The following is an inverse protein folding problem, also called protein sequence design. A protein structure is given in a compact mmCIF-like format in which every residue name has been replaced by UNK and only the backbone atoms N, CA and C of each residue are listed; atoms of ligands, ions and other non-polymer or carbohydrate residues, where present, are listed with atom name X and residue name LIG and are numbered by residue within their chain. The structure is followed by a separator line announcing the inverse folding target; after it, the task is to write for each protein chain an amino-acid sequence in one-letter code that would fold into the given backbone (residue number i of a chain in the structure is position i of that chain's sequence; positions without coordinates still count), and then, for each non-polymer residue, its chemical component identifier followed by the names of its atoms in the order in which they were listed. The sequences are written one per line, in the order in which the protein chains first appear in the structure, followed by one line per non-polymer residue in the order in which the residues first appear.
data_IF_475353792640
#
_entry.id   IF_475353792640
#
_cell.length_a   1.000
_cell.length_b   1.000
_cell.length_c   1.000
_cell.angle_alpha   90.00
_cell.angle_beta   90.00
_cell.angle_gamma   90.00
#
_symmetry.space_group_name_H-M   'P 1'
#
loop_
_entity.id
_entity.type
_entity.pdbx_description
1 polymer ?
#
# COMPACT_ATOMS: atom_id res chain seq x y z
N UNK A 1 -29.32 -32.68 -89.70
CA UNK A 1 -28.51 -31.45 -89.61
C UNK A 1 -28.91 -30.49 -88.75
N UNK A 2 -28.16 -30.10 -87.92
CA UNK A 2 -27.99 -29.21 -86.82
C UNK A 2 -29.17 -27.76 -87.09
N UNK A 3 -29.49 -27.29 -86.13
CA UNK A 3 -28.59 -26.74 -85.20
C UNK A 3 -28.79 -26.46 -84.02
N UNK A 4 -27.08 -25.95 -83.36
CA UNK A 4 -26.73 -25.99 -82.17
C UNK A 4 -27.25 -24.24 -81.28
N UNK A 5 -27.92 -24.50 -80.77
CA UNK A 5 -28.05 -23.57 -79.69
C UNK A 5 -26.76 -23.15 -78.44
N UNK A 6 -26.43 -21.85 -78.78
CA UNK A 6 -25.86 -20.97 -78.12
C UNK A 6 -26.28 -20.55 -76.79
N UNK A 7 -25.04 -21.03 -76.28
CA UNK A 7 -25.12 -20.55 -74.27
C UNK A 7 -24.88 -18.64 -74.37
N UNK A 8 -25.48 -18.31 -73.25
CA UNK A 8 -25.22 -16.95 -72.41
C UNK A 8 -24.28 -17.37 -71.80
N UNK A 9 -22.87 -16.93 -71.63
CA UNK A 9 -22.16 -16.69 -70.17
C UNK A 9 -22.87 -15.88 -69.46
N UNK A 10 -23.32 -16.53 -67.86
CA UNK A 10 -23.27 -15.77 -66.54
C UNK A 10 -21.85 -16.12 -66.10
N UNK A 11 -21.67 -14.37 -65.74
CA UNK A 11 -20.09 -14.43 -64.95
C UNK A 11 -20.46 -14.62 -63.50
N UNK A 12 -19.40 -14.99 -62.97
CA UNK A 12 -18.98 -14.81 -61.18
C UNK A 12 -19.80 -14.28 -60.53
N UNK A 13 -19.80 -14.72 -59.17
CA UNK A 13 -19.91 -14.36 -57.79
C UNK A 13 -19.17 -15.21 -56.96
N UNK A 14 -17.82 -15.96 -57.42
CA UNK A 14 -17.18 -16.63 -56.09
C UNK A 14 -17.07 -15.51 -54.96
N UNK A 15 -17.61 -15.50 -54.28
CA UNK A 15 -17.90 -14.90 -53.05
C UNK A 15 -16.52 -15.63 -52.04
N UNK A 16 -15.02 -15.18 -52.67
CA UNK A 16 -14.48 -15.47 -51.55
C UNK A 16 -14.38 -14.61 -50.37
N UNK A 17 -15.04 -15.52 -49.41
CA UNK A 17 -14.25 -14.58 -47.92
C UNK A 17 -12.99 -15.05 -47.77
N UNK A 18 -12.75 -13.88 -47.95
CA UNK A 18 -10.90 -13.33 -47.52
C UNK A 18 -11.07 -13.09 -46.06
N UNK A 19 -10.87 -13.95 -45.06
CA UNK A 19 -10.52 -14.01 -43.92
C UNK A 19 -9.35 -12.58 -44.05
N UNK A 20 -9.61 -11.51 -44.13
CA UNK A 20 -8.20 -10.71 -44.29
C UNK A 20 -8.08 -10.90 -42.66
N UNK A 21 -6.74 -11.69 -42.52
CA UNK A 21 -5.72 -11.74 -41.01
C UNK A 21 -5.98 -10.02 -41.34
N UNK A 22 -5.98 -9.20 -41.05
CA UNK A 22 -5.40 -7.40 -40.96
C UNK A 22 -4.18 -7.75 -39.66
N UNK A 23 -2.74 -7.66 -41.13
CA UNK A 23 -1.55 -7.76 -40.21
C UNK A 23 -1.27 -7.41 -38.36
N UNK A 24 -2.10 -6.12 -38.44
CA UNK A 24 -2.26 -4.98 -37.75
C UNK A 24 -3.32 -5.21 -36.36
N UNK A 25 -3.64 -6.64 -36.08
CA UNK A 25 -3.99 -6.38 -34.55
C UNK A 25 -3.07 -7.04 -34.07
N UNK A 26 -2.29 -6.05 -33.60
CA UNK A 26 -1.10 -6.16 -32.45
C UNK A 26 -1.91 -6.67 -31.41
N UNK A 27 -2.07 -8.08 -31.31
CA UNK A 27 -2.86 -8.88 -30.24
C UNK A 27 -2.08 -8.87 -29.11
N UNK A 28 -1.99 -8.15 -28.31
CA UNK A 28 -1.45 -7.41 -27.00
C UNK A 28 -1.77 -8.32 -25.77
N UNK A 29 -2.75 -9.30 -26.15
CA UNK A 29 -3.13 -10.53 -25.21
C UNK A 29 -2.10 -11.18 -25.20
N UNK A 30 -1.07 -11.58 -26.50
CA UNK A 30 0.21 -12.64 -26.60
C UNK A 30 1.35 -11.57 -25.95
N UNK A 31 1.65 -10.40 -25.72
CA UNK A 31 2.74 -9.79 -25.28
C UNK A 31 2.83 -10.14 -24.06
N UNK A 32 4.51 -11.03 -23.77
CA UNK A 32 5.27 -11.41 -22.56
C UNK A 32 5.81 -10.38 -22.04
N UNK A 33 4.93 -10.51 -20.49
CA UNK A 33 5.50 -9.54 -19.60
C UNK A 33 6.24 -10.34 -18.84
N UNK A 34 8.07 -9.16 -19.16
CA UNK A 34 9.07 -10.08 -18.40
C UNK A 34 9.46 -9.70 -17.11
N UNK A 35 8.56 -10.66 -16.24
CA UNK A 35 9.46 -10.05 -14.77
C UNK A 35 10.52 -10.63 -14.20
N UNK A 36 11.21 -9.31 -13.38
CA UNK A 36 13.07 -9.29 -13.33
C UNK A 36 13.31 -10.40 -11.96
N UNK A 37 12.20 -9.85 -11.18
CA UNK A 37 12.44 -9.77 -9.58
C UNK A 37 11.87 -11.39 -9.67
N UNK A 38 12.98 -13.12 -9.00
CA UNK A 38 12.62 -14.08 -9.40
C UNK A 38 11.36 -14.41 -7.69
N UNK A 39 11.47 -13.41 -7.15
CA UNK A 39 10.75 -13.86 -5.58
C UNK A 39 8.97 -13.33 -6.39
N UNK A 40 8.99 -12.04 -7.19
CA UNK A 40 8.12 -11.70 -7.48
C UNK A 40 7.11 -12.43 -8.53
N UNK A 41 8.02 -12.62 -9.49
CA UNK A 41 7.50 -13.28 -10.47
C UNK A 41 7.05 -15.38 -10.00
N UNK A 42 8.07 -15.70 -8.84
CA UNK A 42 7.49 -16.54 -8.49
C UNK A 42 6.13 -16.92 -7.96
N UNK A 43 5.64 -15.54 -6.82
CA UNK A 43 4.23 -15.48 -6.18
C UNK A 43 3.72 -15.41 -7.23
N UNK A 44 3.85 -14.34 -8.75
CA UNK A 44 2.55 -14.53 -9.43
C UNK A 44 2.68 -15.92 -10.40
N UNK A 45 3.08 -16.46 -10.66
CA UNK A 45 3.48 -17.77 -11.23
C UNK A 45 2.62 -18.96 -10.45
N UNK A 46 3.44 -19.08 -9.10
CA UNK A 46 3.18 -20.50 -8.51
C UNK A 46 2.30 -20.23 -7.06
N UNK A 47 1.58 -19.22 -6.99
CA UNK A 47 0.96 -19.38 -5.71
C UNK A 47 -0.40 -19.03 -6.10
N UNK A 48 -1.33 -19.04 -5.35
CA UNK A 48 -2.21 -18.42 -5.61
C UNK A 48 -2.63 -16.63 -5.18
N UNK A 49 -2.77 -15.94 -6.17
CA UNK A 49 -1.91 -14.44 -5.97
C UNK A 49 -3.40 -13.89 -6.39
N UNK A 50 -4.31 -14.48 -7.68
CA UNK A 50 -5.10 -13.02 -8.09
C UNK A 50 -6.85 -13.78 -7.17
N UNK A 51 -7.08 -12.89 -6.48
CA UNK A 51 -8.47 -12.98 -5.52
C UNK A 51 -9.72 -12.67 -6.98
N UNK A 52 -10.94 -13.70 -7.13
CA UNK A 52 -11.44 -13.23 -8.04
C UNK A 52 -13.12 -13.51 -7.55
N UNK A 53 -13.41 -13.71 -6.17
CA UNK A 53 -14.90 -14.06 -5.72
C UNK A 53 -14.38 -12.87 -4.90
N UNK A 54 -13.83 -12.37 -4.59
CA UNK A 54 -13.12 -10.83 -3.76
C UNK A 54 -13.40 -11.20 -1.96
N UNK A 55 -13.07 -12.09 -1.30
CA UNK A 55 -12.85 -13.28 0.08
C UNK A 55 -11.89 -12.38 0.70
N UNK A 56 -10.87 -11.81 -0.14
CA UNK A 56 -9.75 -11.54 0.55
C UNK A 56 -8.53 -12.94 0.86
N UNK A 57 -9.16 -13.79 -0.29
CA UNK A 57 -8.06 -14.96 -0.23
C UNK A 57 -7.85 -15.36 -1.93
N UNK A 58 -6.42 -15.66 -2.11
CA UNK A 58 -6.30 -16.07 -3.84
C UNK A 58 -6.72 -17.08 -4.07
N UNK A 59 -7.61 -17.09 -5.61
CA UNK A 59 -7.94 -18.54 -5.92
C UNK A 59 -7.00 -18.87 -6.82
N UNK A 60 -6.43 -18.33 -7.42
CA UNK A 60 -5.45 -18.94 -8.95
C UNK A 60 -3.86 -18.28 -8.73
N UNK A 61 -3.12 -18.61 -9.52
CA UNK A 61 -2.23 -17.70 -9.95
C UNK A 61 -2.20 -16.95 -11.49
N UNK A 62 -1.32 -16.16 -11.98
CA UNK A 62 -1.67 -15.38 -13.40
C UNK A 62 -1.56 -16.03 -14.08
N UNK A 63 -0.88 -17.24 -14.35
CA UNK A 63 -1.00 -17.81 -15.38
C UNK A 63 -1.96 -18.66 -15.70
N UNK A 64 -3.17 -17.68 -16.60
CA UNK A 64 -4.41 -18.49 -16.82
C UNK A 64 -4.08 -19.73 -17.82
N UNK A 65 -3.07 -19.30 -19.27
CA UNK A 65 -3.57 -20.38 -20.09
C UNK A 65 -2.52 -21.75 -19.80
N UNK A 66 -1.31 -21.35 -18.39
CA UNK A 66 -0.04 -22.54 -18.51
C UNK A 66 0.60 -22.87 -19.26
N UNK A 67 1.03 -22.04 -19.87
CA UNK A 67 2.45 -21.89 -20.62
C UNK A 67 3.54 -21.53 -19.95
N UNK A 68 3.44 -20.95 -18.87
CA UNK A 68 4.88 -21.04 -18.22
C UNK A 68 5.04 -19.28 -18.39
N UNK A 69 4.43 -18.21 -18.96
CA UNK A 69 4.63 -17.02 -19.45
C UNK A 69 3.54 -16.02 -18.39
N UNK A 70 3.65 -14.88 -18.07
CA UNK A 70 2.75 -13.89 -17.88
C UNK A 70 2.10 -13.41 -19.24
N UNK A 71 1.27 -12.91 -19.90
CA UNK A 71 1.28 -12.00 -21.22
C UNK A 71 0.43 -10.69 -20.36
N UNK A 72 0.19 -9.85 -20.87
CA UNK A 72 -0.79 -8.30 -20.98
C UNK A 72 -1.95 -8.72 -20.72
N UNK A 73 -2.21 -9.65 -21.70
CA UNK A 73 -3.62 -10.20 -21.96
C UNK A 73 -4.03 -10.97 -20.33
N UNK A 74 -3.59 -11.50 -19.80
CA UNK A 74 -4.01 -11.76 -18.16
C UNK A 74 -4.15 -10.86 -17.31
N UNK A 75 -2.94 -10.16 -17.18
CA UNK A 75 -2.52 -9.21 -16.15
C UNK A 75 -3.57 -7.80 -16.07
N UNK A 76 -3.91 -7.97 -17.59
CA UNK A 76 -5.28 -6.55 -17.77
C UNK A 76 -6.99 -6.84 -17.38
N UNK A 77 -6.41 -8.69 -16.78
CA UNK A 77 -7.95 -9.26 -16.42
C UNK A 77 -8.01 -9.18 -14.92
N UNK A 78 -6.95 -8.60 -13.94
CA UNK A 78 -6.63 -8.79 -12.33
C UNK A 78 -7.62 -7.23 -11.97
N UNK A 79 -8.53 -7.62 -11.10
CA UNK A 79 -8.29 -6.47 -10.08
C UNK A 79 -8.03 -6.39 -8.80
N UNK A 80 -7.65 -7.54 -8.59
CA UNK A 80 -7.35 -7.95 -6.26
C UNK A 80 -6.15 -8.91 -6.67
N UNK A 81 -4.94 -8.64 -6.19
CA UNK A 81 -3.57 -9.23 -6.05
C UNK A 81 -3.64 -9.41 -4.34
N UNK A 82 -2.96 -10.49 -4.28
CA UNK A 82 -2.75 -11.09 -2.76
C UNK A 82 -1.13 -11.37 -2.51
N UNK A 83 -0.32 -10.96 -2.95
CA UNK A 83 1.57 -11.19 -2.63
C UNK A 83 1.86 -11.56 -1.44
N UNK A 84 2.18 -12.83 -1.20
CA UNK A 84 2.76 -13.43 -0.05
C UNK A 84 4.18 -13.73 -0.20
N UNK A 85 5.12 -13.06 0.63
CA UNK A 85 6.63 -13.28 0.67
C UNK A 85 7.01 -13.62 1.82
N UNK A 86 8.17 -14.50 1.73
CA UNK A 86 8.70 -14.81 2.92
C UNK A 86 9.87 -14.31 3.22
N UNK A 87 9.46 -13.18 3.70
CA UNK A 87 10.63 -12.17 4.20
C UNK A 87 11.41 -12.46 5.28
N UNK A 88 11.20 -13.50 6.18
CA UNK A 88 11.77 -14.65 7.00
C UNK A 88 13.55 -15.35 6.24
N UNK A 89 12.97 -15.99 5.09
CA UNK A 89 13.85 -16.73 4.50
C UNK A 89 14.43 -15.74 3.21
N UNK A 90 14.00 -14.45 2.55
CA UNK A 90 13.96 -13.67 1.80
C UNK A 90 14.77 -12.46 2.40
N UNK A 91 16.04 -12.87 2.25
CA UNK A 91 17.12 -11.78 3.25
C UNK A 91 17.30 -10.48 2.53
N UNK A 92 16.77 -10.18 1.01
CA UNK A 92 17.02 -8.94 0.36
C UNK A 92 15.76 -8.30 0.24
N UNK A 93 15.72 -7.13 -0.32
CA UNK A 93 14.62 -6.51 -1.21
C UNK A 93 13.87 -7.23 -2.02
N UNK A 94 12.52 -7.53 -2.43
CA UNK A 94 11.57 -8.04 -3.27
C UNK A 94 11.59 -6.83 -4.39
N UNK A 95 12.10 -7.03 -5.37
CA UNK A 95 11.10 -5.44 -6.56
C UNK A 95 10.53 -6.07 -7.20
N UNK A 96 9.07 -5.36 -6.86
CA UNK A 96 8.02 -5.32 -7.49
C UNK A 96 8.00 -4.25 -8.85
N UNK A 97 8.86 -3.58 -9.53
CA UNK A 97 8.92 -2.36 -10.12
C UNK A 97 7.55 -2.78 -11.45
N UNK A 98 7.62 -4.56 -12.10
CA UNK A 98 6.71 -4.38 -13.02
C UNK A 98 5.15 -4.29 -12.51
N UNK A 99 5.09 -4.59 -11.28
CA UNK A 99 3.14 -4.29 -10.78
C UNK A 99 2.59 -3.11 -11.42
N UNK A 100 3.45 -2.07 -11.81
CA UNK A 100 2.86 -1.00 -13.16
C UNK A 100 2.00 -1.32 -14.01
N UNK A 101 1.80 -2.80 -14.35
CA UNK A 101 1.55 -3.30 -15.40
C UNK A 101 -0.07 -3.71 -15.67
N UNK A 102 -0.11 -3.39 -13.94
CA UNK A 102 -1.40 -3.96 -13.19
C UNK A 102 -2.17 -3.09 -13.42
N UNK A 103 -2.85 -2.38 -14.61
CA UNK A 103 -3.25 -1.00 -14.31
C UNK A 103 -5.06 -0.76 -14.05
N UNK A 104 -5.70 -2.34 -14.00
CA UNK A 104 -6.71 -2.31 -13.40
C UNK A 104 -7.18 -2.89 -12.06
N UNK A 105 -5.57 -2.79 -11.09
CA UNK A 105 -6.17 -3.15 -9.93
C UNK A 105 -6.37 -2.59 -9.13
N UNK A 106 -7.37 -3.19 -8.33
CA UNK A 106 -8.58 -1.95 -7.25
C UNK A 106 -7.81 -2.40 -5.91
N UNK A 107 -7.53 -3.23 -5.82
CA UNK A 107 -6.97 -4.25 -4.62
C UNK A 107 -5.39 -5.32 -4.71
N UNK A 108 -4.40 -4.18 -3.96
CA UNK A 108 -3.38 -4.77 -3.72
C UNK A 108 -3.14 -5.31 -1.93
N UNK A 109 -2.88 -6.66 -1.86
CA UNK A 109 -2.32 -6.95 -0.41
C UNK A 109 -0.52 -7.34 -0.93
N UNK A 110 0.30 -6.78 -0.02
CA UNK A 110 1.56 -7.29 0.03
C UNK A 110 1.88 -7.64 1.39
N UNK A 111 2.14 -9.37 1.38
CA UNK A 111 1.96 -9.98 3.19
C UNK A 111 3.62 -11.04 3.16
N UNK A 112 3.40 -10.87 4.39
CA UNK A 112 3.96 -11.93 5.02
C UNK A 112 3.30 -13.79 4.57
N UNK A 113 4.42 -14.40 3.79
CA UNK A 113 4.08 -15.83 3.50
C UNK A 113 4.82 -16.78 4.28
N UNK A 114 4.49 -17.91 4.61
CA UNK A 114 4.99 -19.22 5.26
C UNK A 114 5.17 -19.96 3.85
N UNK A 115 5.21 -19.50 3.02
CA UNK A 115 5.69 -20.55 1.57
C UNK A 115 6.96 -20.46 1.26
N UNK A 116 7.96 -21.54 1.22
CA UNK A 116 9.50 -20.87 1.33
C UNK A 116 10.15 -20.23 -0.02
N UNK A 117 8.82 -20.13 -1.08
CA UNK A 117 9.16 -18.92 -1.74
C UNK A 117 10.01 -19.35 -3.07
N UNK A 118 10.70 -18.31 -3.52
CA UNK A 118 12.37 -18.50 -4.34
C UNK A 118 13.00 -17.92 -3.83
N UNK A 119 14.28 -18.70 -2.98
CA UNK A 119 15.25 -17.79 -2.08
C UNK A 119 16.53 -18.31 -3.38
N UNK A 120 16.87 -17.18 -4.02
CA UNK A 120 17.76 -16.50 -4.55
C UNK A 120 17.79 -15.28 -4.72
N UNK A 121 19.07 -14.88 -3.27
CA UNK A 121 19.13 -13.76 -3.32
C UNK A 121 20.04 -12.79 -4.11
N UNK A 122 19.45 -11.93 -4.58
CA UNK A 122 20.19 -11.09 -6.10
C UNK A 122 20.51 -9.39 -6.08
N UNK A 123 19.57 -8.42 -5.10
CA UNK A 123 20.16 -7.26 -4.85
C UNK A 123 20.10 -6.72 -3.14
N UNK A 124 21.16 -6.84 -2.32
CA UNK A 124 21.60 -5.96 -1.18
C UNK A 124 21.23 -4.46 -1.16
N UNK A 125 20.44 -3.95 -2.00
CA UNK A 125 20.23 -2.50 -1.68
C UNK A 125 19.05 -2.48 -1.31
N UNK A 126 18.65 -0.85 -0.67
CA UNK A 126 17.36 -1.10 -0.16
C UNK A 126 16.45 -0.23 -1.79
N UNK A 127 15.38 -0.33 -1.70
CA UNK A 127 14.62 0.00 -2.94
C UNK A 127 13.47 0.32 -2.35
N UNK A 128 12.98 1.80 -3.26
CA UNK A 128 11.44 1.98 -2.96
C UNK A 128 10.90 1.13 -3.68
N UNK A 129 9.07 1.32 -3.27
CA UNK A 129 8.23 0.52 -3.80
C UNK A 129 7.23 2.07 -4.63
N UNK A 130 7.01 1.77 -5.63
CA UNK A 130 6.51 3.09 -6.17
C UNK A 130 4.94 2.68 -7.12
N UNK A 131 3.72 2.68 -6.53
CA UNK A 131 2.40 2.43 -6.98
C UNK A 131 1.78 3.33 -7.97
N UNK A 132 2.53 4.81 -8.02
CA UNK A 132 1.59 5.84 -8.65
C UNK A 132 1.46 5.75 -10.39
N UNK A 133 1.69 4.43 -10.70
CA UNK A 133 0.99 3.55 -12.26
C UNK A 133 -0.33 3.13 -11.97
N UNK A 134 -0.22 2.60 -10.71
CA UNK A 134 -1.79 1.98 -9.94
C UNK A 134 -2.98 2.49 -9.93
N UNK A 135 -3.88 3.57 -10.97
CA UNK A 135 -5.03 4.66 -10.60
C UNK A 135 -5.83 4.38 -10.51
N UNK A 136 -6.51 2.96 -10.42
CA UNK A 136 -7.65 2.31 -10.04
C UNK A 136 -7.48 1.32 -8.76
N UNK A 137 -6.38 1.70 -8.07
CA UNK A 137 -6.19 1.26 -6.63
C UNK A 137 -6.75 1.86 -5.59
N UNK A 138 -7.88 1.31 -5.18
CA UNK A 138 -8.78 1.95 -3.88
C UNK A 138 -8.32 1.25 -2.77
N UNK A 139 -7.69 -0.13 -2.89
CA UNK A 139 -7.02 -0.58 -1.45
C UNK A 139 -5.62 -0.91 -1.51
N UNK A 140 -4.66 -0.60 -0.66
CA UNK A 140 -3.46 -0.93 -0.63
C UNK A 140 -3.03 -1.40 0.99
N UNK A 141 -2.38 -2.32 1.10
CA UNK A 141 -2.11 -3.40 2.24
C UNK A 141 -0.73 -3.90 2.39
N UNK A 142 0.64 -2.88 2.79
CA UNK A 142 1.79 -3.74 2.91
C UNK A 142 2.33 -3.94 4.61
N UNK A 143 1.98 -5.29 4.50
CA UNK A 143 2.41 -5.59 6.06
C UNK A 143 3.82 -6.34 5.77
N UNK A 144 4.41 -6.37 7.50
CA UNK A 144 5.65 -6.91 7.76
C UNK A 144 6.97 -6.85 6.27
N UNK A 145 6.71 -5.70 5.98
CA UNK A 145 8.05 -5.32 5.39
C UNK A 145 8.79 -4.93 6.00
N UNK A 146 10.62 -5.50 6.34
CA UNK A 146 11.27 -4.87 6.86
C UNK A 146 11.94 -3.91 5.69
N UNK A 147 11.50 -2.59 7.07
CA UNK A 147 12.03 -1.76 7.05
C UNK A 147 13.54 -1.00 6.29
N UNK A 148 14.74 -1.73 6.95
CA UNK A 148 15.66 -1.67 6.83
C UNK A 148 16.20 -2.06 5.23
N UNK A 149 14.94 -2.50 4.53
CA UNK A 149 15.80 -2.95 2.95
C UNK A 149 14.68 -2.50 2.28
N UNK A 150 13.96 -1.01 2.54
CA UNK A 150 13.20 -0.41 1.77
C UNK A 150 13.48 1.28 2.11
N UNK A 151 13.39 2.40 1.07
CA UNK A 151 13.52 3.54 1.49
C UNK A 151 12.29 4.50 0.98
N UNK A 152 11.50 3.93 0.31
CA UNK A 152 9.93 4.34 0.36
C UNK A 152 8.87 3.44 0.23
N UNK A 153 7.23 4.20 -0.04
CA UNK A 153 6.12 3.76 -0.42
C UNK A 153 5.68 4.93 -1.11
N UNK A 154 6.10 5.09 -2.30
CA UNK A 154 4.98 5.78 -3.04
C UNK A 154 3.82 5.91 -3.31
N UNK A 155 2.73 6.20 -2.98
CA UNK A 155 0.98 6.40 -3.59
C UNK A 155 0.62 7.69 -3.80
N UNK A 156 1.90 8.62 -4.22
CA UNK A 156 1.62 9.76 -5.03
C UNK A 156 0.55 9.44 -5.74
N UNK A 157 -0.54 10.44 -6.22
CA UNK A 157 -1.82 10.12 -7.24
C UNK A 157 -2.49 9.41 -7.27
N UNK A 158 -2.66 8.08 -6.37
CA UNK A 158 -3.44 7.56 -5.98
C UNK A 158 -4.82 8.09 -5.91
N UNK A 159 -5.63 9.10 -6.75
CA UNK A 159 -6.38 9.54 -6.37
C UNK A 159 -7.72 9.14 -6.19
N UNK A 160 -7.73 7.72 -6.04
CA UNK A 160 -8.72 6.86 -5.75
C UNK A 160 -8.34 5.97 -4.26
N UNK A 161 -7.69 6.20 -4.17
CA UNK A 161 -6.83 5.01 -3.03
C UNK A 161 -7.63 5.84 -1.70
N UNK A 162 -8.48 4.57 -0.84
CA UNK A 162 -9.41 4.81 0.34
C UNK A 162 -8.68 4.38 1.47
N UNK A 163 -7.97 3.03 1.54
CA UNK A 163 -7.54 2.47 2.17
C UNK A 163 -5.82 2.09 2.13
N UNK A 164 -5.26 2.54 3.11
CA UNK A 164 -3.75 2.51 3.40
C UNK A 164 -3.29 1.74 4.55
N UNK A 165 -3.03 0.28 4.47
CA UNK A 165 -2.62 -0.22 5.69
C UNK A 165 -1.61 -0.36 5.76
N UNK A 166 -0.35 0.42 6.26
CA UNK A 166 0.57 -0.04 6.21
C UNK A 166 1.44 -1.01 8.04
N UNK A 167 0.83 -2.01 8.63
CA UNK A 167 0.94 -2.63 9.52
C UNK A 167 1.90 -3.38 9.64
N UNK A 168 2.85 -3.44 10.72
CA UNK A 168 3.85 -4.42 10.87
C UNK A 168 4.81 -3.75 10.36
N UNK A 169 5.40 -2.80 9.56
CA UNK A 169 6.58 -2.37 8.55
C UNK A 169 7.43 -2.25 9.25
N UNK A 170 8.84 -3.17 10.12
CA UNK A 170 9.81 -2.96 10.81
C UNK A 170 10.96 -3.29 10.25
N UNK A 171 11.96 -2.86 11.43
CA UNK A 171 13.34 -3.20 11.17
C UNK A 171 13.54 -4.79 11.25
N UNK A 172 14.22 -5.47 10.63
CA UNK A 172 14.39 -7.00 10.85
C UNK A 172 15.41 -7.34 12.05
N UNK A 173 15.05 -7.75 12.87
CA UNK A 173 15.35 -8.00 14.28
C UNK A 173 16.27 -8.99 14.19
N UNK A 174 16.41 -10.09 13.47
CA UNK A 174 17.83 -10.86 13.12
C UNK A 174 18.64 -10.43 12.27
N UNK A 175 18.95 -9.20 11.67
CA UNK A 175 19.99 -8.66 11.38
C UNK A 175 20.31 -7.20 11.91
N UNK A 176 19.21 -6.39 13.09
CA UNK A 176 19.43 -5.23 13.35
C UNK A 176 19.17 -5.50 15.34
N UNK A 177 20.06 -5.27 15.92
CA UNK A 177 19.82 -4.91 17.11
C UNK A 177 19.15 -4.21 17.50
N UNK A 178 18.00 -4.14 18.57
CA UNK A 178 16.84 -2.78 18.73
C UNK A 178 17.40 -2.04 19.10
N UNK A 179 18.62 -1.85 19.86
CA UNK A 179 19.43 -0.81 19.87
C UNK A 179 19.98 0.17 18.82
N UNK A 180 20.29 -0.64 17.89
CA UNK A 180 20.75 0.23 16.39
C UNK A 180 18.89 0.71 15.57
N UNK A 181 18.43 0.61 16.05
CA UNK A 181 16.52 1.06 15.95
C UNK A 181 16.88 2.44 16.04
N UNK A 182 17.98 3.01 15.13
CA UNK A 182 17.90 4.84 14.96
C UNK A 182 17.08 6.14 14.03
N UNK A 183 16.17 6.45 14.11
CA UNK A 183 15.58 6.86 13.61
C UNK A 183 16.45 8.46 12.94
N UNK A 184 16.17 8.83 11.13
CA UNK A 184 15.21 8.16 10.55
C UNK A 184 16.29 6.77 9.87
N UNK A 185 17.27 6.36 9.70
CA UNK A 185 17.82 5.68 9.01
C UNK A 185 17.55 4.31 8.58
N UNK A 186 16.90 3.40 10.14
CA UNK A 186 15.77 2.30 9.46
C UNK A 186 14.47 2.39 9.37
N UNK A 187 13.57 3.49 8.79
CA UNK A 187 12.61 4.33 8.48
C UNK A 187 12.16 4.03 6.65
N UNK A 188 10.83 3.77 6.93
CA UNK A 188 10.37 3.88 5.38
C UNK A 188 9.45 5.12 5.25
N UNK A 189 10.14 6.33 4.35
CA UNK A 189 9.15 6.88 3.89
C UNK A 189 7.88 7.13 3.11
N UNK A 190 7.04 7.41 3.39
CA UNK A 190 5.68 7.51 2.33
C UNK A 190 5.26 8.84 2.09
N UNK A 191 5.30 8.86 0.41
CA UNK A 191 4.62 10.16 -0.34
C UNK A 191 3.30 9.54 -0.36
N UNK A 192 2.65 10.48 -0.24
CA UNK A 192 1.18 10.40 -0.61
C UNK A 192 0.30 12.16 -1.08
N UNK A 193 1.26 12.60 -1.66
CA UNK A 193 0.68 13.89 -2.58
C UNK A 193 -0.09 13.57 -3.84
N UNK A 194 -1.17 14.11 -3.43
CA UNK A 194 -2.57 14.06 -4.17
C UNK A 194 -3.48 12.98 -3.96
N UNK A 195 -3.14 12.15 -3.10
CA UNK A 195 -4.08 11.00 -2.28
C UNK A 195 -5.31 11.37 -1.77
N UNK A 196 -6.18 12.32 -2.50
CA UNK A 196 -7.48 13.00 -2.28
C UNK A 196 -8.34 12.38 -1.83
N UNK A 197 -8.66 10.83 -2.11
CA UNK A 197 -9.81 10.29 -1.57
C UNK A 197 -9.38 9.19 -0.64
N UNK A 198 -8.07 9.56 0.43
CA UNK A 198 -7.34 8.82 1.66
C UNK A 198 -8.05 8.72 2.39
N UNK A 199 -9.27 7.77 2.97
CA UNK A 199 -10.02 7.46 3.89
C UNK A 199 -9.60 7.57 5.14
N UNK A 200 -8.97 6.56 5.41
CA UNK A 200 -8.44 5.70 6.50
C UNK A 200 -7.17 5.38 6.17
N UNK A 201 -6.06 5.12 7.08
CA UNK A 201 -5.04 5.02 7.18
C UNK A 201 -4.08 4.12 8.61
N UNK A 202 -3.97 3.14 8.15
CA UNK A 202 -3.15 2.08 9.84
C UNK A 202 -1.38 1.98 9.50
N UNK A 203 -1.19 2.35 10.46
CA UNK A 203 0.02 2.14 10.96
C UNK A 203 1.15 1.67 11.76
N UNK A 204 -0.24 1.04 12.45
CA UNK A 204 0.06 0.14 13.99
C UNK A 204 1.49 -1.03 13.79
N UNK A 205 2.16 -0.82 14.72
CA UNK A 205 3.66 -1.43 15.13
C UNK A 205 4.58 -1.20 13.67
N UNK A 206 4.69 0.04 13.01
CA UNK A 206 5.21 0.65 12.35
C UNK A 206 6.31 1.80 12.23
N UNK A 207 7.15 1.31 11.55
CA UNK A 207 8.57 2.21 11.16
C UNK A 207 8.67 3.43 9.92
N UNK A 208 7.70 3.78 9.85
CA UNK A 208 7.28 4.88 8.74
C UNK A 208 7.88 6.28 9.27
N UNK A 209 7.59 7.34 8.10
CA UNK A 209 7.46 8.42 8.05
C UNK A 209 7.04 9.31 7.10
N UNK A 210 6.12 9.95 7.78
CA UNK A 210 4.88 10.38 7.05
C UNK A 210 4.79 11.89 7.31
N UNK A 211 4.10 12.50 6.15
CA UNK A 211 3.90 13.89 6.38
C UNK A 211 2.71 13.81 6.06
N UNK A 212 1.45 14.63 7.08
CA UNK A 212 0.04 13.95 7.06
C UNK A 212 -0.04 15.46 5.99
N UNK A 213 0.48 16.23 6.09
CA UNK A 213 -0.14 17.62 4.65
C UNK A 213 -0.16 16.72 3.13
N UNK A 214 0.38 15.67 3.16
CA UNK A 214 0.09 15.01 1.79
C UNK A 214 -1.21 14.80 1.44
N UNK A 215 -2.16 14.25 2.54
CA UNK A 215 -2.93 13.50 1.98
C UNK A 215 -4.29 14.15 3.45
N UNK A 216 -4.70 15.27 3.26
CA UNK A 216 -5.37 15.95 4.26
C UNK A 216 -6.85 15.05 4.31
N UNK A 217 -7.03 14.32 3.37
CA UNK A 217 -8.45 13.87 3.38
C UNK A 217 -8.64 12.39 4.32
N UNK A 218 -7.68 12.20 5.22
CA UNK A 218 -7.80 11.05 6.49
C UNK A 218 -8.64 11.63 7.21
N UNK A 219 -9.70 10.67 7.44
CA UNK A 219 -10.62 10.35 8.74
C UNK A 219 -10.55 9.74 9.66
N UNK A 220 -9.41 9.08 9.26
CA UNK A 220 -9.36 7.38 9.93
C UNK A 220 -7.92 7.48 10.45
N UNK A 221 -7.25 7.41 11.54
CA UNK A 221 -6.17 7.25 11.41
C UNK A 221 -5.34 6.52 13.11
N UNK A 222 -5.08 5.18 12.34
CA UNK A 222 -4.15 4.33 13.64
C UNK A 222 -3.20 4.23 13.61
N UNK A 223 -2.35 4.84 14.59
CA UNK A 223 -1.01 4.34 15.18
C UNK A 223 -0.29 3.65 16.13
N UNK A 224 -1.52 2.77 16.43
CA UNK A 224 -1.29 1.83 17.84
C UNK A 224 0.13 1.61 17.85
N UNK A 225 0.59 1.48 19.03
CA UNK A 225 1.93 0.60 19.03
C UNK A 225 2.53 0.68 18.66
N UNK A 226 3.42 1.42 18.03
CA UNK A 226 4.71 2.17 17.09
C UNK A 226 5.84 1.16 17.60
N UNK A 227 6.23 1.11 19.20
CA UNK A 227 7.34 -0.04 19.34
C UNK A 227 8.52 0.69 18.70
N UNK A 228 8.90 1.99 19.30
CA UNK A 228 10.50 2.59 18.52
C UNK A 228 10.04 3.21 16.97
N UNK A 229 9.07 2.83 16.31
CA UNK A 229 8.74 3.78 15.12
C UNK A 229 7.75 4.95 15.23
N UNK A 230 8.05 5.44 16.70
CA UNK A 230 7.39 6.68 17.00
C UNK A 230 8.26 7.94 16.57
N UNK A 231 7.02 8.80 16.06
CA UNK A 231 7.81 10.34 15.83
C UNK A 231 8.59 10.93 16.32
N UNK A 232 9.18 12.21 16.48
CA UNK A 232 9.39 12.93 17.27
C UNK A 232 8.48 13.89 17.59
N UNK A 233 7.54 14.32 17.13
CA UNK A 233 5.95 14.80 17.33
C UNK A 233 5.37 14.20 16.06
N UNK A 234 3.81 13.73 16.95
CA UNK A 234 3.05 13.84 16.43
C UNK A 234 2.02 14.75 15.74
N UNK A 235 2.28 15.12 15.00
CA UNK A 235 1.53 16.62 14.02
C UNK A 235 0.88 15.55 13.41
N UNK A 236 -0.37 16.38 13.41
CA UNK A 236 -1.88 16.16 12.71
C UNK A 236 -2.52 17.55 12.23
N UNK A 237 -2.16 18.75 11.92
CA UNK A 237 -2.47 20.20 12.02
C UNK A 237 -2.91 20.28 10.59
N UNK A 238 -2.57 19.19 9.68
CA UNK A 238 -3.31 19.54 8.30
C UNK A 238 -4.99 18.68 8.10
N UNK A 239 -4.94 17.53 9.16
CA UNK A 239 -5.76 16.72 8.86
C UNK A 239 -6.95 17.31 9.83
N UNK A 240 -7.79 18.39 9.17
CA UNK A 240 -9.12 18.98 9.22
C UNK A 240 -10.32 18.00 9.06
N UNK A 241 -10.06 16.89 8.26
CA UNK A 241 -11.33 16.04 8.38
C UNK A 241 -10.93 14.48 9.15
N UNK A 242 -10.50 14.72 10.26
CA UNK A 242 -10.31 13.65 11.48
C UNK A 242 -11.19 13.59 12.24
N UNK A 243 -11.49 12.38 12.39
CA UNK A 243 -13.03 12.11 12.84
C UNK A 243 -12.44 10.70 14.02
N UNK A 244 -11.54 10.05 13.44
CA UNK A 244 -11.13 8.71 15.02
C UNK A 244 -9.36 9.02 14.65
N UNK A 245 -9.00 9.10 15.70
CA UNK A 245 -7.52 8.93 15.78
C UNK A 245 -7.51 7.95 17.24
N UNK A 246 -5.91 6.93 16.99
CA UNK A 246 -5.79 5.82 17.76
C UNK A 246 -4.23 5.64 18.01
N UNK A 247 -3.61 7.11 19.20
CA UNK A 247 -2.36 6.62 19.62
C UNK A 247 -1.71 6.44 20.75
N UNK A 248 -3.10 4.79 21.17
CA UNK A 248 -2.34 4.04 22.30
C UNK A 248 -0.98 3.36 22.47
N UNK A 249 -0.58 3.32 23.23
CA UNK A 249 0.60 2.77 23.21
C UNK A 249 2.25 3.22 22.85
N UNK A 250 2.12 4.38 22.67
CA UNK A 250 3.28 5.33 21.90
C UNK A 250 4.10 6.11 23.12
N UNK A 251 4.98 6.23 23.13
CA UNK A 251 6.16 7.57 23.45
C UNK A 251 6.14 8.75 22.43
N UNK A 252 4.47 9.54 23.46
CA UNK A 252 4.65 11.23 22.91
C UNK A 252 5.20 12.57 23.44
N UNK A 253 6.10 12.91 22.83
CA UNK A 253 7.05 13.65 23.55
C UNK A 253 5.98 15.26 23.38
N UNK A 254 5.75 15.59 21.49
CA UNK A 254 5.03 16.54 21.39
C UNK A 254 3.67 16.18 20.49
N UNK A 255 2.73 16.60 20.63
CA UNK A 255 1.80 16.25 20.21
C UNK A 255 1.05 17.29 19.53
N UNK A 256 0.64 17.28 18.41
CA UNK A 256 -0.03 18.83 17.60
C UNK A 256 -1.30 18.33 17.10
N UNK A 257 -2.30 18.50 17.37
CA UNK A 257 -3.77 18.33 16.99
C UNK A 257 -4.30 19.35 16.77
N UNK A 258 -4.00 20.42 16.41
CA UNK A 258 -4.15 21.95 16.23
C UNK A 258 -4.55 21.81 14.72
N UNK A 259 -6.15 21.17 14.35
CA UNK A 259 -6.55 20.59 12.85
C UNK A 259 -8.42 21.07 13.34
N UNK A 260 -8.65 21.63 13.67
CA UNK A 260 -9.98 22.22 14.16
C UNK A 260 -11.00 21.09 14.34
N UNK A 261 -10.80 19.99 14.50
CA UNK A 261 -11.37 18.80 14.58
C UNK A 261 -11.58 18.47 16.76
N UNK A 262 -13.27 18.46 16.64
CA UNK A 262 -13.24 17.56 17.97
C UNK A 262 -13.80 16.17 17.62
N UNK A 263 -12.24 15.26 17.78
CA UNK A 263 -12.60 14.12 17.04
C UNK A 263 -14.03 13.22 17.88
N UNK A 264 -14.33 12.58 17.08
CA UNK A 264 -15.74 11.68 17.22
C UNK A 264 -15.40 10.49 18.60
N UNK A 265 -13.97 9.41 17.89
CA UNK A 265 -13.41 8.77 19.02
C UNK A 265 -11.91 9.40 18.94
N UNK A 266 -11.42 9.41 20.32
CA UNK A 266 -10.66 9.05 20.67
C UNK A 266 -9.31 8.07 21.18
N UNK A 267 -8.46 7.24 20.90
CA UNK A 267 -7.99 6.37 21.44
C UNK A 267 -6.64 6.61 22.03
N UNK A 268 -6.19 6.79 23.39
CA UNK A 268 -4.53 6.74 23.58
C UNK A 268 -4.62 5.86 25.03
N UNK A 269 -5.10 4.93 25.06
CA UNK A 269 -4.78 3.59 26.42
C UNK A 269 -3.34 3.82 26.68
N UNK A 270 -3.02 3.86 27.62
CA UNK A 270 -1.39 3.48 28.34
C UNK A 270 -0.76 4.43 28.30
N UNK A 271 -1.09 5.60 28.15
CA UNK A 271 -0.48 6.83 27.99
C UNK A 271 -0.56 7.65 29.59
N UNK A 272 0.97 8.10 30.23
CA UNK A 272 0.34 8.52 31.40
C UNK A 272 0.60 7.74 32.79
N UNK A 273 -0.37 8.36 33.81
CA UNK A 273 -0.14 6.97 34.74
C UNK A 273 -1.46 6.88 35.68
N UNK A 274 -1.78 5.61 34.62
CA UNK A 274 -2.77 4.59 35.85
C UNK A 274 -2.32 3.47 35.63
N UNK A 275 -3.14 2.36 36.70
CA UNK A 275 -2.33 1.59 36.76
C UNK A 275 -1.82 0.28 36.16
N UNK A 276 -1.89 0.49 34.68
CA UNK A 276 -1.76 -0.16 33.85
C UNK A 276 -0.46 0.40 33.03
N UNK A 277 -0.31 2.09 32.65
CA UNK A 277 0.30 2.74 31.58
C UNK A 277 1.30 1.96 31.82
N UNK A 278 1.85 1.88 30.65
CA UNK A 278 3.42 1.82 30.06
C UNK A 278 4.04 2.42 29.63
N UNK A 279 3.27 3.91 28.99
CA UNK A 279 4.11 5.05 28.66
C UNK A 279 4.28 6.47 29.42
N UNK A 280 4.31 7.02 29.42
CA UNK A 280 4.66 8.44 29.96
C UNK A 280 3.62 9.44 29.85
N UNK A 281 3.00 10.14 30.62
CA UNK A 281 2.26 11.48 30.21
C UNK A 281 3.03 12.66 29.00
N UNK A 282 2.33 12.84 27.84
CA UNK A 282 2.60 13.82 26.46
C UNK A 282 3.32 15.00 27.50
N UNK A 283 4.14 15.23 26.72
CA UNK A 283 5.02 16.60 27.68
C UNK A 283 5.09 18.08 26.78
N UNK A 284 4.31 18.21 25.74
CA UNK A 284 3.54 18.95 25.10
C UNK A 284 2.62 18.99 24.11
N UNK A 285 1.76 19.80 24.80
CA UNK A 285 0.27 19.65 23.43
C UNK A 285 0.20 20.84 23.01
N UNK A 286 -0.31 20.98 21.70
CA UNK A 286 -0.88 21.99 20.90
C UNK A 286 -2.57 21.65 20.18
N UNK A 287 -3.42 22.41 20.56
CA UNK A 287 -4.65 21.72 20.42
C UNK A 287 -5.00 23.62 19.93
N UNK A 288 -6.55 22.78 19.89
CA UNK A 288 -7.34 24.82 19.13
C UNK A 288 -7.83 25.13 20.78
N UNK A 289 -8.21 26.18 20.56
CA UNK A 289 -8.93 26.97 21.91
C UNK A 289 -10.34 26.27 22.06
N UNK A 290 -10.38 25.49 22.43
CA UNK A 290 -11.39 24.31 21.78
C UNK A 290 -12.12 23.46 23.74
N UNK A 291 -12.85 23.44 24.34
CA UNK A 291 -12.94 23.09 25.67
C UNK A 291 -12.84 21.39 25.50
N UNK A 292 -13.62 21.53 24.75
CA UNK A 292 -13.92 19.80 24.29
C UNK A 292 -12.20 19.02 23.97
N UNK A 293 -11.88 19.43 23.13
CA UNK A 293 -10.79 18.70 22.53
C UNK A 293 -9.78 18.62 24.01
N UNK A 294 -9.27 19.71 24.85
CA UNK A 294 -8.70 19.75 25.87
C UNK A 294 -9.36 18.55 26.75
N UNK A 295 -11.06 18.21 26.70
CA UNK A 295 -11.53 17.47 28.03
C UNK A 295 -10.90 15.82 26.98
N UNK A 296 -11.20 15.90 25.63
CA UNK A 296 -10.60 14.52 25.15
C UNK A 296 -9.40 14.26 25.37
N UNK A 297 -8.60 15.15 25.29
CA UNK A 297 -7.19 14.94 25.86
C UNK A 297 -7.02 14.26 27.59
N UNK A 298 -7.47 14.78 28.26
CA UNK A 298 -7.39 15.27 29.27
C UNK A 298 -7.10 13.64 30.40
N UNK A 299 -6.34 12.73 29.56
CA UNK A 299 -6.33 11.34 30.68
C UNK A 299 -4.73 11.05 30.03
N UNK A 300 -4.09 11.95 28.91
CA UNK A 300 -2.70 11.52 28.71
C UNK A 300 -2.00 12.64 29.33
N UNK A 301 -2.34 13.60 29.64
CA UNK A 301 -1.87 15.07 29.86
C UNK A 301 -1.67 14.69 31.29
N UNK A 302 -1.03 15.79 32.41
CA UNK A 302 -1.15 16.20 33.82
C UNK A 302 -0.42 17.53 34.23
N UNK A 303 -0.20 17.68 35.65
CA UNK A 303 0.51 18.77 35.53
C UNK A 303 1.81 19.49 35.57
N UNK A 304 2.61 18.69 34.51
CA UNK A 304 4.12 18.87 34.42
C UNK A 304 3.85 19.22 32.59
N UNK A 305 2.71 18.72 31.67
CA UNK A 305 2.47 18.76 30.65
C UNK A 305 2.33 20.44 30.27
N UNK A 306 2.94 20.90 29.45
CA UNK A 306 3.19 22.29 28.59
C UNK A 306 1.69 21.69 27.52
N UNK A 307 0.30 22.63 27.36
CA UNK A 307 -0.31 22.88 26.93
C UNK A 307 -0.65 24.32 25.98
N UNK A 308 -0.48 24.82 24.56
CA UNK A 308 -0.46 25.77 24.15
C UNK A 308 -1.84 25.61 22.65
N UNK A 309 -2.17 26.76 22.84
CA UNK A 309 -3.01 27.21 21.56
C UNK A 309 -2.47 27.86 20.55
N UNK A 310 -1.39 29.04 21.09
CA UNK A 310 -0.48 29.52 19.91
C UNK A 310 0.36 28.60 19.89
N UNK A 311 0.69 27.79 18.34
CA UNK A 311 1.51 26.93 17.92
C UNK A 311 1.43 27.35 16.67
N UNK A 312 2.80 27.72 15.90
CA UNK A 312 3.51 27.60 14.76
C UNK A 312 3.73 26.50 13.90
N UNK A 313 3.40 25.93 12.52
CA UNK A 313 3.70 24.85 11.58
C UNK A 313 4.48 25.61 10.66
#
# INVERSE_FOLDING_TARGET
MKPVKVLPLAIYSVIFFMLSCDPNQNNDQDEIIEIQDYNFRYALLNTNAVDTDNDGVGDRNIDLNNDGQIQLGEIKGVESLILGFNYGLIQNSVDIKEIRQFSNLKYLEITSSQDDGFILSTYSGKIPYNFNALHELEVLKINHLSSNRYTGIDVSYLDKLRLLDLTHNRPDDNELDPEEWEYPTHFIKVYMEGCTSLEEMIMENSFLIVDFCEAPSIKKLNMRYLEGGEPEVFDFHCLEQLEELEISENIINTLILKNGSVLNKFWANYIGNFDLANYPFVREVCIDDMPEELEQISEIINEDTFITTDCTF
#
